data_IF_475152005221
#
_entry.id   IF_475152005221
#
_cell.length_a   1.000
_cell.length_b   1.000
_cell.length_c   1.000
_cell.angle_alpha   90.00
_cell.angle_beta   90.00
_cell.angle_gamma   90.00
#
_symmetry.space_group_name_H-M   'P 1'
#
loop_
_entity.id
_entity.type
_entity.pdbx_description
1 polymer ?
#
# COMPACT_ATOMS: atom_id res chain seq x y z
N UNK A 1 19.23 -0.18 12.48
CA UNK A 1 18.14 -1.57 12.25
C UNK A 1 16.70 -0.95 12.43
N UNK A 2 16.66 0.12 11.40
CA UNK A 2 15.31 1.36 11.71
C UNK A 2 14.36 0.63 10.50
N UNK A 3 14.29 -0.14 9.58
CA UNK A 3 13.47 -0.49 9.11
C UNK A 3 13.03 -2.19 8.87
N UNK A 4 13.36 -2.26 9.96
CA UNK A 4 12.92 -4.07 10.54
C UNK A 4 11.45 -3.86 10.84
N UNK A 5 10.86 -3.44 11.63
CA UNK A 5 9.99 -3.17 11.70
C UNK A 5 9.10 -2.73 10.91
N UNK A 6 9.60 -1.52 10.12
CA UNK A 6 8.68 -1.45 8.75
C UNK A 6 8.52 -2.75 7.65
N UNK A 7 9.29 -3.66 7.50
CA UNK A 7 9.62 -4.95 6.85
C UNK A 7 8.45 -5.88 7.57
N UNK A 8 8.71 -6.07 9.23
CA UNK A 8 8.14 -6.91 9.61
C UNK A 8 6.00 -6.98 9.43
N UNK A 9 6.01 -5.29 9.23
CA UNK A 9 4.95 -4.45 9.19
C UNK A 9 4.32 -5.11 7.54
N UNK A 10 4.97 -4.82 6.69
CA UNK A 10 4.59 -5.66 5.13
C UNK A 10 4.16 -7.03 4.77
N UNK A 11 5.12 -7.41 5.71
CA UNK A 11 5.22 -9.08 5.70
C UNK A 11 3.67 -9.77 6.39
N UNK A 12 3.45 -8.80 7.58
CA UNK A 12 2.22 -9.55 8.15
C UNK A 12 0.98 -8.76 7.24
N UNK A 13 0.96 -7.74 6.80
CA UNK A 13 -0.08 -7.42 5.81
C UNK A 13 -0.50 -7.99 4.32
N UNK A 14 1.30 -8.42 3.97
CA UNK A 14 1.31 -9.54 2.48
C UNK A 14 0.26 -10.54 2.95
N UNK A 15 0.60 -11.73 4.32
CA UNK A 15 -0.02 -12.51 4.71
C UNK A 15 -1.21 -12.65 4.88
N UNK A 16 -2.08 -11.33 5.56
CA UNK A 16 -3.42 -11.18 5.77
C UNK A 16 -3.87 -11.07 4.32
N UNK A 17 -3.49 -10.39 3.14
CA UNK A 17 -3.65 -10.02 1.78
C UNK A 17 -3.52 -11.62 1.31
N UNK A 18 -2.80 -12.64 1.04
CA UNK A 18 -2.43 -13.99 1.01
C UNK A 18 -4.12 -14.31 1.42
N UNK A 19 -4.48 -14.91 3.13
CA UNK A 19 -5.35 -15.01 3.39
C UNK A 19 -6.96 -14.61 2.51
N UNK A 20 -7.11 -13.19 2.63
CA UNK A 20 -8.09 -12.49 1.53
C UNK A 20 -8.29 -13.11 0.35
N UNK A 21 -7.20 -13.26 -0.54
CA UNK A 21 -7.18 -13.83 -1.60
C UNK A 21 -7.94 -15.04 -1.50
N UNK A 22 -8.21 -15.58 -0.79
CA UNK A 22 -9.13 -17.41 -0.85
C UNK A 22 -10.12 -16.97 -1.75
N UNK A 23 -10.21 -18.07 -3.21
CA UNK A 23 -10.92 -17.47 -3.85
C UNK A 23 -12.61 -18.14 -3.34
N UNK A 24 -13.42 -17.02 -3.12
CA UNK A 24 -15.03 -17.48 -3.03
C UNK A 24 -16.22 -17.50 -4.19
N UNK A 25 -15.59 -18.00 -5.48
CA UNK A 25 -16.33 -18.53 -6.36
C UNK A 25 -16.77 -20.15 -6.07
N UNK A 26 -15.74 -20.84 -5.25
CA UNK A 26 -15.62 -22.45 -4.91
C UNK A 26 -16.89 -21.92 -3.77
N UNK A 27 -17.56 -21.29 -3.24
CA UNK A 27 -18.23 -21.21 -1.76
C UNK A 27 -19.46 -21.11 -2.45
N UNK A 28 -20.23 -21.75 -1.96
CA UNK A 28 -21.90 -22.07 -2.26
C UNK A 28 -22.95 -22.41 -1.12
N UNK A 29 -23.84 -21.97 -1.22
CA UNK A 29 -24.59 -22.59 -0.24
C UNK A 29 -26.01 -22.29 -0.61
N UNK A 30 -27.23 -23.42 -1.23
CA UNK A 30 -28.77 -23.61 -1.27
C UNK A 30 -29.75 -22.46 -0.58
N UNK A 31 -30.23 -21.98 -1.61
CA UNK A 31 -31.18 -21.14 -1.05
C UNK A 31 -32.71 -21.49 -1.46
N UNK A 32 -33.60 -20.53 -0.89
CA UNK A 32 -35.11 -20.25 -1.19
C UNK A 32 -35.55 -22.50 -1.75
N UNK A 33 -35.09 -22.71 -0.63
CA UNK A 33 -35.69 -24.33 -0.37
C UNK A 33 -35.28 -25.47 -1.64
N UNK A 34 -33.61 -25.12 -2.06
CA UNK A 34 -33.10 -25.78 -2.95
C UNK A 34 -33.30 -25.07 -4.41
N UNK A 35 -34.39 -24.11 -4.57
CA UNK A 35 -34.75 -23.54 -5.78
C UNK A 35 -33.25 -23.35 -6.44
N UNK A 36 -32.73 -22.33 -5.60
CA UNK A 36 -31.35 -22.17 -5.87
C UNK A 36 -29.84 -23.11 -5.61
N UNK A 37 -29.44 -23.97 -6.58
CA UNK A 37 -28.40 -25.14 -5.94
C UNK A 37 -27.08 -24.20 -6.01
N UNK A 38 -26.85 -23.12 -6.50
CA UNK A 38 -25.78 -22.23 -6.78
C UNK A 38 -26.03 -20.82 -6.83
N UNK A 39 -25.39 -19.91 -5.38
CA UNK A 39 -25.54 -18.96 -4.98
C UNK A 39 -24.27 -18.17 -4.80
N UNK A 40 -24.19 -17.04 -5.87
CA UNK A 40 -22.99 -16.27 -5.81
C UNK A 40 -22.10 -15.66 -4.68
N UNK A 41 -21.54 -15.44 -4.33
CA UNK A 41 -20.24 -14.78 -3.06
C UNK A 41 -19.75 -13.62 -3.29
N UNK A 42 -20.22 -13.41 -4.64
CA UNK A 42 -19.26 -12.00 -5.24
C UNK A 42 -19.43 -11.06 -4.36
N UNK A 43 -20.29 -10.55 -3.62
CA UNK A 43 -20.24 -9.31 -2.75
C UNK A 43 -19.90 -9.57 -1.76
N UNK A 44 -19.51 -10.71 -1.25
CA UNK A 44 -18.11 -10.87 -0.38
C UNK A 44 -17.18 -10.97 -0.78
N UNK A 45 -16.87 -11.52 -1.79
CA UNK A 45 -15.67 -11.28 -2.78
C UNK A 45 -15.19 -9.82 -2.79
N UNK A 46 -16.23 -8.93 -3.17
CA UNK A 46 -15.97 -7.61 -3.36
C UNK A 46 -15.59 -6.59 -2.24
N UNK A 47 -16.49 -7.29 -0.52
CA UNK A 47 -16.10 -6.16 0.07
C UNK A 47 -14.61 -6.33 0.44
N UNK A 48 -14.60 -7.70 0.36
CA UNK A 48 -12.60 -8.04 1.10
C UNK A 48 -11.27 -7.37 0.42
N UNK A 49 -11.93 -6.72 -1.22
CA UNK A 49 -10.92 -5.98 -1.71
C UNK A 49 -10.87 -4.55 -1.14
N UNK A 50 -11.31 -3.93 -0.55
CA UNK A 50 -11.44 -2.84 0.09
C UNK A 50 -10.49 -3.11 1.53
N UNK A 51 -10.50 -4.16 1.78
CA UNK A 51 -9.42 -4.36 2.75
C UNK A 51 -7.74 -4.84 2.45
N UNK A 52 -7.90 -5.36 1.00
CA UNK A 52 -6.81 -6.01 0.38
C UNK A 52 -5.76 -4.21 -0.02
N UNK A 53 -6.70 -3.57 -0.38
CA UNK A 53 -6.12 -1.79 -1.06
C UNK A 53 -5.66 -1.32 0.31
N UNK A 54 -6.57 -1.62 1.30
CA UNK A 54 -5.90 -0.74 2.64
C UNK A 54 -4.60 -1.27 2.89
N UNK A 55 -4.55 -2.68 2.69
CA UNK A 55 -3.49 -3.28 3.14
C UNK A 55 -2.29 -3.32 2.45
N UNK A 56 -2.11 -3.25 0.98
CA UNK A 56 -1.33 -2.69 0.10
C UNK A 56 -1.08 -1.02 -0.29
N UNK A 57 -2.21 -0.33 0.37
CA UNK A 57 -1.54 1.51 0.25
C UNK A 57 -0.27 1.22 1.41
N UNK A 58 -0.71 0.85 2.49
CA UNK A 58 0.25 0.35 3.31
C UNK A 58 1.88 -0.18 3.18
N UNK A 59 1.66 -1.11 2.75
CA UNK A 59 2.63 -2.13 1.79
C UNK A 59 3.47 -0.83 0.85
N UNK A 60 2.46 -0.22 -0.12
CA UNK A 60 3.48 0.42 -0.83
C UNK A 60 4.03 1.79 -0.22
N UNK A 61 3.50 2.19 0.25
CA UNK A 61 3.25 3.48 1.58
C UNK A 61 4.48 3.48 2.29
N UNK A 62 5.43 1.95 2.84
CA UNK A 62 6.47 1.85 3.35
C UNK A 62 7.62 1.66 2.27
N UNK A 63 7.43 1.25 1.12
CA UNK A 63 8.26 0.87 0.50
C UNK A 63 8.95 2.27 0.00
N UNK A 64 7.88 3.36 -0.63
CA UNK A 64 8.09 4.87 -0.75
C UNK A 64 9.21 5.75 0.61
N UNK A 65 8.30 5.01 1.51
CA UNK A 65 9.36 5.58 2.63
C UNK A 65 10.75 4.87 2.35
N UNK A 66 11.24 3.81 2.48
CA UNK A 66 12.24 3.33 2.19
C UNK A 66 13.42 3.61 1.23
N UNK A 67 12.32 3.88 0.19
CA UNK A 67 13.14 4.10 -0.73
C UNK A 67 13.83 5.50 -1.50
N UNK A 68 12.80 6.15 -0.37
CA UNK A 68 12.96 7.76 -0.51
C UNK A 68 14.26 7.93 0.41
N UNK A 69 14.74 6.98 1.41
CA UNK A 69 15.58 7.49 2.37
C UNK A 69 17.00 6.63 1.76
N UNK A 70 16.66 5.55 1.30
CA UNK A 70 17.58 4.99 -0.33
C UNK A 70 18.02 5.99 -0.89
N UNK A 71 17.15 7.01 -1.69
CA UNK A 71 17.92 7.60 -2.45
C UNK A 71 18.53 8.92 -1.48
N UNK A 72 18.19 9.63 -0.49
CA UNK A 72 19.04 10.54 0.08
C UNK A 72 20.80 9.83 0.57
N UNK A 73 20.73 9.07 0.66
CA UNK A 73 21.68 8.09 1.61
C UNK A 73 23.11 7.99 0.51
N UNK A 74 22.65 8.22 -0.58
CA UNK A 74 23.64 8.38 -2.16
C UNK A 74 24.12 9.70 -2.91
N UNK A 75 24.21 10.28 -1.65
CA UNK A 75 23.73 11.89 -1.69
C UNK A 75 25.72 12.01 -2.16
N UNK A 76 26.04 13.03 -2.88
CA UNK A 76 25.66 14.13 -3.50
C UNK A 76 24.81 13.43 -4.44
N UNK A 77 24.87 12.14 -5.12
CA UNK A 77 23.98 12.17 -6.36
C UNK A 77 22.51 12.40 -6.04
N UNK A 78 22.08 12.92 -7.27
CA UNK A 78 20.71 13.22 -7.41
C UNK A 78 19.81 12.33 -8.15
N UNK A 79 18.50 12.13 -8.20
CA UNK A 79 17.85 11.59 -8.83
C UNK A 79 17.19 12.13 -10.12
N UNK A 80 16.31 11.79 -11.30
CA UNK A 80 15.56 12.31 -12.04
C UNK A 80 15.01 13.84 -11.19
N UNK A 81 14.31 14.44 -12.01
CA UNK A 81 13.31 15.64 -11.60
C UNK A 81 12.15 15.29 -10.91
N UNK A 82 11.27 14.32 -12.10
CA UNK A 82 10.23 13.79 -11.46
C UNK A 82 10.34 13.16 -10.07
N UNK A 83 11.17 12.65 -9.99
CA UNK A 83 11.16 11.79 -8.25
C UNK A 83 11.53 12.73 -7.64
N UNK A 84 12.57 13.96 -8.00
CA UNK A 84 12.87 15.08 -6.70
C UNK A 84 11.75 15.57 -6.24
N UNK A 85 10.68 15.62 -6.89
CA UNK A 85 9.28 16.09 -6.83
C UNK A 85 8.70 15.28 -5.72
N UNK A 86 8.52 14.05 -6.42
CA UNK A 86 8.30 12.88 -5.06
C UNK A 86 8.83 12.79 -3.78
N UNK A 87 10.07 13.06 -3.93
CA UNK A 87 10.39 12.98 -2.48
C UNK A 87 10.26 13.71 -1.60
N UNK A 88 10.59 15.66 -2.39
CA UNK A 88 9.85 16.83 -1.55
C UNK A 88 8.40 16.39 -1.13
N UNK A 89 7.58 15.74 -1.97
CA UNK A 89 6.42 16.02 -2.06
C UNK A 89 5.97 14.57 -0.44
N UNK A 90 6.76 13.91 -0.56
CA UNK A 90 6.55 13.01 1.10
C UNK A 90 7.22 13.23 1.55
N UNK A 91 8.36 14.11 1.38
CA UNK A 91 9.14 14.94 3.03
C UNK A 91 8.37 16.02 3.39
N UNK A 92 7.30 16.65 2.72
CA UNK A 92 6.41 17.50 3.78
C UNK A 92 5.45 17.04 4.73
N UNK A 93 5.31 15.40 4.54
CA UNK A 93 4.40 14.52 5.78
C UNK A 93 5.71 14.16 6.30
N UNK A 94 6.21 13.20 5.92
CA UNK A 94 7.17 12.05 6.88
C UNK A 94 8.81 12.44 6.53
N UNK A 95 9.60 12.84 7.88
CA UNK A 95 10.66 13.50 8.44
C UNK A 95 11.40 12.43 7.68
N UNK A 96 13.12 13.05 7.28
CA UNK A 96 14.08 11.81 7.36
C UNK A 96 14.13 11.20 8.68
N UNK A 97 14.53 9.77 8.33
CA UNK A 97 15.24 9.25 9.71
C UNK A 97 16.13 9.49 10.17
N UNK A 98 16.46 10.26 10.74
CA UNK A 98 18.06 9.91 11.58
C UNK A 98 17.75 8.72 12.72
N UNK A 99 17.70 9.81 14.13
CA UNK A 99 17.60 8.45 15.02
C UNK A 99 16.13 7.90 15.04
N UNK A 100 16.25 6.63 15.83
CA UNK A 100 15.05 5.86 16.21
C UNK A 100 14.31 6.84 16.69
N UNK A 101 12.71 5.98 16.12
CA UNK A 101 11.21 7.05 16.70
C UNK A 101 10.71 5.92 15.96
N UNK A 102 9.65 6.52 17.14
CA UNK A 102 8.29 5.67 16.55
C UNK A 102 7.78 5.96 15.31
N UNK A 103 7.11 5.00 14.45
CA UNK A 103 7.29 5.33 12.79
C UNK A 103 5.56 5.21 12.73
N UNK A 104 4.83 4.47 13.74
CA UNK A 104 3.52 4.56 13.08
C UNK A 104 3.08 5.88 12.51
N UNK A 105 3.16 7.02 13.02
CA UNK A 105 2.51 8.01 12.40
C UNK A 105 3.37 8.18 11.00
N UNK A 106 4.26 8.58 10.69
CA UNK A 106 4.60 8.24 9.49
C UNK A 106 4.30 7.36 8.18
N UNK A 107 4.16 6.17 8.73
CA UNK A 107 3.80 4.78 8.09
C UNK A 107 2.60 5.06 7.78
N UNK A 108 1.33 5.82 8.47
CA UNK A 108 -0.30 6.00 8.29
C UNK A 108 -0.24 7.37 7.42
N UNK A 109 0.81 8.21 7.08
CA UNK A 109 0.79 9.51 6.22
C UNK A 109 1.65 8.60 4.87
N UNK A 110 2.25 8.31 4.75
CA UNK A 110 2.55 7.28 3.89
C UNK A 110 1.69 6.49 2.94
N UNK A 111 0.88 5.74 3.60
CA UNK A 111 -0.18 4.95 3.26
C UNK A 111 -1.39 6.02 2.74
N UNK A 112 -1.48 6.89 3.88
CA UNK A 112 -2.48 8.15 3.01
C UNK A 112 -1.60 8.75 1.36
N UNK A 113 -0.61 9.45 1.72
CA UNK A 113 -0.40 9.89 0.05
C UNK A 113 -0.43 9.00 -1.12
N UNK A 114 -0.22 7.35 -0.97
CA UNK A 114 -0.61 6.39 -1.59
C UNK A 114 -2.30 6.50 -2.19
N UNK A 115 -3.09 6.54 -1.31
CA UNK A 115 -4.28 6.30 -1.54
C UNK A 115 -4.66 7.22 -2.14
N UNK A 116 -4.54 8.60 -1.60
CA UNK A 116 -4.91 10.07 -2.36
C UNK A 116 -3.99 10.01 -3.49
N UNK A 117 -3.03 9.42 -3.83
CA UNK A 117 -2.27 9.76 -5.41
C UNK A 117 -1.36 10.90 -5.58
N UNK A 118 -1.33 11.01 -4.09
CA UNK A 118 0.08 12.47 -3.91
C UNK A 118 1.09 12.73 -4.37
N UNK A 119 1.48 11.45 -4.67
CA UNK A 119 3.14 10.51 -5.06
C UNK A 119 3.39 10.70 -6.49
N UNK A 120 1.87 9.88 -7.19
CA UNK A 120 2.32 10.09 -8.66
C UNK A 120 1.67 11.09 -9.12
N UNK A 121 1.01 12.09 -8.51
CA UNK A 121 0.56 13.50 -8.44
C UNK A 121 1.88 14.60 -8.99
N UNK A 122 2.55 14.43 -7.85
CA UNK A 122 4.00 14.83 -7.63
C UNK A 122 4.96 15.04 -9.00
N UNK A 123 4.93 13.34 -9.57
CA UNK A 123 5.96 12.58 -10.40
C UNK A 123 5.39 13.29 -11.92
N UNK A 124 4.34 14.21 -12.20
CA UNK A 124 3.42 14.70 -13.27
C UNK A 124 3.39 14.03 -13.75
N UNK A 125 3.50 12.53 -14.39
CA UNK A 125 3.63 11.23 -14.98
C UNK A 125 1.97 11.13 -15.43
N UNK A 126 1.72 11.13 -16.88
CA UNK A 126 0.49 10.52 -17.89
C UNK A 126 0.16 8.82 -16.95
N UNK A 127 -0.43 8.39 -16.17
CA UNK A 127 -0.79 7.33 -15.97
C UNK A 127 -1.94 6.36 -17.13
N UNK A 128 -1.85 5.07 -17.71
CA UNK A 128 -2.35 4.91 -18.90
C UNK A 128 -3.98 5.05 -17.96
N UNK A 129 -4.48 5.76 -19.18
CA UNK A 129 -6.05 5.78 -18.86
C UNK A 129 -6.60 3.84 -19.06
N UNK A 130 -7.18 3.42 -18.66
CA UNK A 130 -7.66 1.83 -18.35
C UNK A 130 -9.43 2.31 -18.62
#
# INVERSE_FOLDING_TARGET
MLFRSAEVTTAALMSENKHLAHPTVTDSTPTSANQEDHVSMAAHGARRLSQMVANLNVILGVEAMCAAQGVEFRAPLVTSAPLQAVLARLRQDVATLGDDRYLAPDLAACANLIATGALTNAAAISLPIL
#
